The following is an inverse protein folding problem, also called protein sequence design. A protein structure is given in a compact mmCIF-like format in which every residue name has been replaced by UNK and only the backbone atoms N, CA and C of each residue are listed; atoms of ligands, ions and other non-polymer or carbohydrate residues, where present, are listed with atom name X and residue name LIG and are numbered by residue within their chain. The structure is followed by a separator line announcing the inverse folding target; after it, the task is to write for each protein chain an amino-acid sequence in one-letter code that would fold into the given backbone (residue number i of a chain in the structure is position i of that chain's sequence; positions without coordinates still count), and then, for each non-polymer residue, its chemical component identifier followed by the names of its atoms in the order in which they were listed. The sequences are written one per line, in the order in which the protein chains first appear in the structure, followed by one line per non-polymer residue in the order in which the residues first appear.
data_IF_750692692846
#
_entry.id   IF_750692692846
#
_cell.length_a   1.000
_cell.length_b   1.000
_cell.length_c   1.000
_cell.angle_alpha   90.00
_cell.angle_beta   90.00
_cell.angle_gamma   90.00
#
_symmetry.space_group_name_H-M   'P 1'
#
loop_
_entity.id
_entity.type
_entity.pdbx_description
1 polymer ?
#
# COMPACT_ATOMS: atom_id res chain seq x y z
N UNK A 1 -61.08 -13.63 7.87
CA UNK A 1 -61.49 -15.08 8.56
C UNK A 1 -61.43 -16.18 7.08
N UNK A 2 -62.00 -15.73 5.67
CA UNK A 2 -62.39 -16.60 4.98
C UNK A 2 -61.13 -17.36 4.50
N UNK A 3 -59.46 -16.54 4.59
CA UNK A 3 -58.15 -16.65 3.75
C UNK A 3 -58.21 -18.03 5.04
N UNK A 4 -58.05 -17.97 5.99
CA UNK A 4 -57.50 -18.41 7.34
C UNK A 4 -58.22 -20.09 7.63
N UNK A 5 -59.38 -20.29 7.13
CA UNK A 5 -60.17 -20.90 6.96
C UNK A 5 -59.70 -21.93 5.47
N UNK A 6 -59.27 -21.40 4.57
CA UNK A 6 -59.25 -21.88 3.40
C UNK A 6 -57.46 -22.39 3.54
N UNK A 7 -56.61 -21.57 3.93
CA UNK A 7 -55.40 -22.13 4.45
C UNK A 7 -55.67 -23.73 5.51
N UNK A 8 -56.46 -23.48 6.22
CA UNK A 8 -56.32 -24.61 7.03
C UNK A 8 -57.11 -26.24 6.60
N UNK A 9 -58.24 -26.00 5.27
CA UNK A 9 -58.56 -26.80 4.79
C UNK A 9 -57.56 -27.22 3.76
N UNK A 10 -56.85 -26.59 2.99
CA UNK A 10 -55.50 -27.19 2.37
C UNK A 10 -54.58 -28.10 3.28
N UNK A 11 -54.02 -27.70 4.31
CA UNK A 11 -53.10 -28.26 5.59
C UNK A 11 -53.80 -29.54 5.19
N UNK A 12 -55.53 -29.37 5.49
CA UNK A 12 -55.55 -30.83 5.99
C UNK A 12 -56.19 -31.96 5.06
N UNK A 13 -56.27 -31.43 3.46
CA UNK A 13 -56.00 -32.18 2.24
C UNK A 13 -54.77 -32.50 1.97
N UNK A 14 -53.52 -32.32 2.67
CA UNK A 14 -51.86 -32.67 1.94
C UNK A 14 -51.32 -32.01 1.10
N UNK A 15 -51.71 -30.48 0.92
CA UNK A 15 -51.64 -29.68 -0.09
C UNK A 15 -50.85 -28.85 -0.17
N UNK A 16 -49.65 -29.16 0.11
CA UNK A 16 -48.35 -27.93 0.62
C UNK A 16 -48.28 -27.11 -0.22
N UNK A 17 -48.09 -27.48 -1.97
CA UNK A 17 -47.09 -26.79 -3.07
C UNK A 17 -47.87 -25.15 -3.13
N UNK A 18 -49.09 -24.51 -2.93
CA UNK A 18 -49.56 -23.51 -3.03
C UNK A 18 -49.31 -22.38 -1.98
N UNK A 19 -49.12 -23.41 -0.43
CA UNK A 19 -48.82 -22.41 0.42
C UNK A 19 -47.18 -22.29 0.56
N UNK A 20 -46.71 -23.73 0.18
CA UNK A 20 -44.93 -23.28 -0.03
C UNK A 20 -44.75 -22.19 -0.82
N UNK A 21 -45.30 -22.43 -2.44
CA UNK A 21 -45.17 -21.79 -3.69
C UNK A 21 -45.30 -20.16 -2.94
N UNK A 22 -46.20 -19.86 -1.71
CA UNK A 22 -46.92 -18.32 -1.57
C UNK A 22 -45.79 -18.05 -0.86
N UNK A 23 -45.23 -18.67 -0.01
CA UNK A 23 -44.01 -18.58 1.20
C UNK A 23 -42.07 -18.29 0.43
N UNK A 24 -41.96 -18.94 -0.46
CA UNK A 24 -40.95 -18.84 -1.47
C UNK A 24 -40.03 -17.79 -1.36
N UNK A 25 -41.06 -16.17 -1.52
CA UNK A 25 -40.39 -14.67 -1.88
C UNK A 25 -39.58 -14.51 -0.26
N UNK A 26 -40.43 -15.19 0.80
CA UNK A 26 -39.89 -14.80 2.34
C UNK A 26 -38.88 -15.76 2.74
N UNK A 27 -39.07 -16.60 1.54
CA UNK A 27 -37.67 -18.15 2.18
C UNK A 27 -36.21 -17.39 1.46
N UNK A 28 -36.57 -17.15 0.00
CA UNK A 28 -35.45 -16.21 -0.49
C UNK A 28 -34.56 -14.93 0.07
N UNK A 29 -35.49 -14.06 0.54
CA UNK A 29 -35.58 -12.82 1.74
C UNK A 29 -34.46 -13.20 2.78
N UNK A 30 -35.03 -14.82 3.39
CA UNK A 30 -33.89 -14.94 4.47
C UNK A 30 -32.90 -15.66 4.17
N UNK A 31 -32.84 -16.04 3.17
CA UNK A 31 -31.25 -16.45 2.58
C UNK A 31 -30.30 -16.00 2.20
N UNK A 32 -30.85 -14.72 1.15
CA UNK A 32 -30.46 -13.50 0.66
C UNK A 32 -29.58 -12.49 2.19
N UNK A 33 -30.74 -12.75 3.50
CA UNK A 33 -30.07 -11.70 4.62
C UNK A 33 -29.29 -12.86 4.89
N UNK A 34 -29.43 -14.21 5.51
CA UNK A 34 -28.22 -15.30 5.76
C UNK A 34 -26.86 -15.20 4.93
N UNK A 35 -26.87 -15.47 3.81
CA UNK A 35 -25.85 -15.39 2.74
C UNK A 35 -24.76 -13.66 2.83
N UNK A 36 -26.03 -12.55 2.99
CA UNK A 36 -25.55 -11.40 3.23
C UNK A 36 -24.62 -11.04 4.62
N UNK A 37 -25.58 -11.58 5.76
CA UNK A 37 -24.73 -11.95 7.29
C UNK A 37 -23.75 -12.55 7.14
N UNK A 38 -23.49 -14.21 6.39
CA UNK A 38 -21.99 -14.67 6.90
C UNK A 38 -21.22 -14.10 5.82
N UNK A 39 -21.69 -13.37 4.70
CA UNK A 39 -20.51 -12.73 3.90
C UNK A 39 -20.08 -11.94 4.91
N UNK A 40 -20.79 -10.18 5.99
CA UNK A 40 -20.30 -9.98 6.78
C UNK A 40 -19.09 -10.18 7.59
N UNK A 41 -19.96 -11.69 8.65
CA UNK A 41 -19.10 -12.41 9.53
C UNK A 41 -17.56 -12.80 9.43
N UNK A 42 -17.80 -13.37 8.13
CA UNK A 42 -16.25 -13.55 6.92
C UNK A 42 -15.84 -12.62 7.15
N UNK A 43 -16.13 -11.40 6.63
CA UNK A 43 -15.43 -10.51 6.68
C UNK A 43 -14.56 -9.64 7.88
N UNK A 44 -15.39 -9.15 8.77
CA UNK A 44 -15.18 -9.12 10.07
C UNK A 44 -14.50 -10.18 10.91
N UNK A 45 -14.50 -11.34 10.40
CA UNK A 45 -13.56 -12.56 11.71
C UNK A 45 -12.33 -12.28 10.14
N UNK A 46 -11.79 -12.04 8.94
CA UNK A 46 -11.03 -11.74 8.70
C UNK A 46 -10.20 -10.61 9.29
N UNK A 47 -10.72 -9.15 9.29
CA UNK A 47 -10.78 -8.24 9.68
C UNK A 47 -9.98 -8.23 11.21
N UNK A 48 -10.88 -8.80 12.08
CA UNK A 48 -9.89 -9.45 13.76
C UNK A 48 -8.83 -10.24 13.52
N UNK A 49 -8.85 -11.25 12.67
CA UNK A 49 -7.58 -12.07 12.15
C UNK A 49 -6.44 -10.99 12.35
N UNK A 50 -6.76 -9.96 11.10
CA UNK A 50 -5.67 -8.87 10.84
C UNK A 50 -5.13 -8.54 11.51
N UNK A 51 -6.13 -7.59 12.92
CA UNK A 51 -5.82 -7.12 13.69
C UNK A 51 -4.66 -7.47 14.63
N UNK A 52 -5.02 -8.99 15.34
CA UNK A 52 -4.02 -10.04 15.96
C UNK A 52 -2.80 -10.02 15.42
N UNK A 53 -2.40 -9.86 14.21
CA UNK A 53 -1.51 -10.20 13.39
C UNK A 53 -0.52 -9.25 13.61
N UNK A 54 -1.64 -7.55 13.49
CA UNK A 54 -0.87 -6.31 13.61
C UNK A 54 -0.04 -6.22 15.26
N UNK A 55 -0.88 -6.69 16.03
CA UNK A 55 -0.46 -6.89 17.28
C UNK A 55 1.09 -7.84 17.52
N UNK A 56 0.89 -9.21 17.17
CA UNK A 56 1.93 -9.92 16.32
C UNK A 56 3.31 -9.25 15.90
N UNK A 57 3.14 -8.50 15.38
CA UNK A 57 3.71 -7.76 14.48
C UNK A 57 4.88 -6.74 15.45
N UNK A 58 3.80 -6.20 16.17
CA UNK A 58 4.20 -4.84 17.04
C UNK A 58 5.19 -5.74 18.03
N UNK A 59 5.06 -6.75 18.90
CA UNK A 59 5.58 -7.69 19.45
C UNK A 59 7.24 -7.68 18.79
N UNK A 60 6.97 -8.33 18.00
CA UNK A 60 8.37 -8.56 16.77
C UNK A 60 8.53 -7.84 16.86
N UNK A 61 8.69 -6.63 16.36
CA UNK A 61 9.11 -5.40 16.17
C UNK A 61 9.97 -4.79 17.38
N UNK A 62 9.54 -4.93 18.85
CA UNK A 62 9.59 -4.80 19.64
C UNK A 62 10.91 -5.77 20.20
N UNK A 63 10.62 -7.15 19.99
CA UNK A 63 11.99 -7.74 20.18
C UNK A 63 13.35 -7.99 19.12
N UNK A 64 13.12 -7.42 18.00
CA UNK A 64 14.08 -7.35 17.27
C UNK A 64 14.62 -5.94 17.57
N UNK A 65 14.30 -5.19 18.29
CA UNK A 65 15.24 -3.82 18.86
C UNK A 65 16.22 -4.37 19.96
N UNK A 66 16.23 -4.83 20.14
CA UNK A 66 17.28 -5.65 21.55
C UNK A 66 18.61 -6.39 20.48
N UNK A 67 18.18 -7.16 19.46
CA UNK A 67 19.38 -7.11 18.72
C UNK A 67 20.01 -6.26 17.75
N UNK A 68 19.35 -5.68 17.73
CA UNK A 68 19.75 -4.46 17.12
C UNK A 68 20.95 -3.34 17.79
N UNK A 69 21.38 -3.48 18.89
CA UNK A 69 22.35 -3.12 20.01
C UNK A 69 23.88 -3.26 19.32
N UNK A 70 23.95 -4.38 18.64
CA UNK A 70 25.02 -4.57 18.77
C UNK A 70 25.41 -4.63 16.90
N UNK A 71 25.30 -4.25 16.20
CA UNK A 71 25.68 -3.83 14.83
C UNK A 71 25.55 -2.37 14.55
N UNK A 72 26.53 -2.11 13.34
CA UNK A 72 26.85 -0.37 12.94
C UNK A 72 25.43 -0.18 12.25
N UNK A 73 24.92 1.19 12.34
CA UNK A 73 23.56 1.43 12.11
C UNK A 73 23.89 1.23 10.71
N UNK A 74 22.56 0.76 9.40
CA UNK A 74 22.96 1.15 8.32
C UNK A 74 21.69 1.91 7.95
N UNK A 75 21.83 3.48 6.84
CA UNK A 75 20.52 3.95 6.77
C UNK A 75 19.90 3.33 5.61
N UNK A 76 18.40 2.43 5.72
CA UNK A 76 17.50 2.13 4.63
C UNK A 76 16.89 2.80 4.03
N UNK A 77 16.68 2.64 2.60
CA UNK A 77 15.58 3.26 1.54
C UNK A 77 14.97 2.33 0.64
N UNK A 78 13.67 1.94 1.03
CA UNK A 78 13.09 1.54 0.11
C UNK A 78 11.72 2.05 -0.67
N UNK A 79 11.82 1.90 -1.81
CA UNK A 79 11.21 2.20 -3.04
C UNK A 79 9.65 1.19 -3.35
N UNK A 80 8.33 1.18 -3.06
CA UNK A 80 7.80 -0.23 -3.25
C UNK A 80 6.68 0.63 -4.16
N UNK A 81 6.73 -0.47 -5.19
CA UNK A 81 5.26 -0.53 -6.34
C UNK A 81 4.08 -1.07 -5.90
N UNK A 82 3.20 -0.40 -5.60
CA UNK A 82 1.38 -1.60 -6.18
C UNK A 82 1.21 -1.33 -7.30
N UNK A 83 0.02 -1.92 -7.52
CA UNK A 83 -0.82 -1.36 -8.59
C UNK A 83 -1.68 -0.73 -7.95
N UNK A 84 -2.03 -0.67 -6.99
CA UNK A 84 -2.97 0.56 -5.94
C UNK A 84 -2.97 0.06 -4.86
N UNK A 85 -3.22 1.87 -3.98
CA UNK A 85 -3.31 1.67 -2.58
C UNK A 85 -4.82 1.98 -2.43
N UNK A 86 -5.68 1.40 -2.75
CA UNK A 86 -7.13 1.89 -2.21
C UNK A 86 -7.61 1.46 -0.71
N UNK A 87 -7.45 0.53 -0.40
CA UNK A 87 -8.52 0.18 0.90
C UNK A 87 -7.91 0.84 2.09
N UNK A 88 -9.36 1.67 2.55
CA UNK A 88 -8.77 2.11 3.64
C UNK A 88 -7.73 1.28 4.81
N UNK A 89 -8.44 -0.06 5.07
CA UNK A 89 -7.31 -0.70 5.94
C UNK A 89 -5.77 -0.78 5.64
N UNK A 90 -5.66 -0.60 4.65
CA UNK A 90 -4.09 -0.90 3.87
C UNK A 90 -3.75 0.33 4.36
N UNK A 91 -4.11 1.68 4.33
CA UNK A 91 -3.31 2.93 4.71
C UNK A 91 -3.50 3.40 5.70
N UNK A 92 -4.09 2.42 6.55
CA UNK A 92 -4.48 2.95 8.15
C UNK A 92 -2.78 2.20 8.82
N UNK A 93 -2.56 0.62 7.78
CA UNK A 93 -1.87 -0.32 8.41
C UNK A 93 -0.25 0.69 7.93
N UNK A 94 -0.26 1.05 7.11
CA UNK A 94 1.15 1.50 6.46
C UNK A 94 1.64 2.87 7.02
N UNK A 95 0.53 3.48 7.63
CA UNK A 95 0.89 4.95 8.41
C UNK A 95 1.11 4.50 9.55
N UNK A 96 0.10 3.48 10.38
CA UNK A 96 0.40 3.10 11.41
C UNK A 96 1.89 2.22 11.54
N UNK A 97 2.43 1.48 10.73
CA UNK A 97 3.72 0.46 10.55
C UNK A 97 4.98 1.60 10.73
N UNK A 98 4.56 2.70 9.54
CA UNK A 98 5.78 3.70 9.65
C UNK A 98 5.93 4.52 10.60
N UNK A 99 4.78 4.84 11.37
CA UNK A 99 5.05 5.46 12.47
C UNK A 99 5.66 4.79 13.74
N UNK A 100 5.59 3.22 14.06
CA UNK A 100 5.84 2.54 15.13
C UNK A 100 6.97 1.81 14.73
N UNK A 101 8.37 1.71 13.81
CA UNK A 101 9.05 1.45 12.75
C UNK A 101 10.23 2.86 13.10
N UNK A 102 9.60 4.17 13.45
CA UNK A 102 9.97 5.10 13.03
C UNK A 102 10.48 5.86 12.20
N UNK A 103 9.93 5.40 10.52
CA UNK A 103 10.58 5.67 9.33
C UNK A 103 9.76 6.91 8.95
N UNK A 104 10.45 7.52 8.14
CA UNK A 104 10.23 8.65 7.40
C UNK A 104 9.54 8.34 5.94
N UNK A 105 9.15 9.00 5.43
CA UNK A 105 8.73 8.42 4.12
C UNK A 105 7.05 9.41 3.86
N UNK A 106 6.67 8.32 2.30
CA UNK A 106 5.47 8.92 1.61
C UNK A 106 4.72 7.96 0.94
N UNK A 107 3.38 7.78 1.07
CA UNK A 107 2.70 6.99 0.42
C UNK A 107 1.57 8.10 -0.76
N UNK A 108 1.55 7.16 -2.28
CA UNK A 108 0.73 7.84 -2.89
C UNK A 108 -0.80 7.03 -3.38
N UNK A 109 -1.55 6.70 -3.12
CA UNK A 109 -2.86 6.54 -3.38
C UNK A 109 -2.89 6.29 -4.97
N UNK A 110 -4.33 5.19 -5.40
CA UNK A 110 -4.42 5.06 -6.64
C UNK A 110 -3.49 4.28 -7.14
N UNK A 111 -3.74 4.38 -9.02
CA UNK A 111 -2.99 3.67 -10.08
C UNK A 111 -1.66 4.49 -10.66
N UNK A 112 -0.23 4.07 -10.76
CA UNK A 112 0.06 3.32 -9.67
C UNK A 112 0.04 3.62 -8.33
N UNK A 113 0.38 2.33 -7.12
CA UNK A 113 0.64 2.93 -6.13
C UNK A 113 1.99 3.15 -6.07
N UNK A 114 2.40 4.03 -4.97
CA UNK A 114 3.88 4.08 -4.67
C UNK A 114 4.29 4.34 -2.91
N UNK A 115 5.23 3.15 -2.06
CA UNK A 115 5.30 3.48 -0.87
C UNK A 115 7.02 4.13 -1.11
N UNK A 116 7.48 5.16 -0.39
CA UNK A 116 8.74 5.59 -0.21
C UNK A 116 9.03 5.73 1.31
N UNK A 117 9.89 4.47 2.09
CA UNK A 117 10.45 5.00 3.12
C UNK A 117 11.91 4.90 3.27
N UNK A 118 12.75 5.67 4.49
CA UNK A 118 13.87 5.86 4.94
C UNK A 118 13.56 5.94 6.65
N UNK A 119 15.22 4.89 6.85
CA UNK A 119 15.15 4.84 8.30
C UNK A 119 16.51 3.88 8.81
N UNK A 120 16.38 3.60 9.76
CA UNK A 120 17.23 2.37 10.17
C UNK A 120 16.69 0.71 8.76
N UNK A 121 17.38 0.64 8.54
CA UNK A 121 17.44 -0.72 7.13
C UNK A 121 16.97 -1.86 7.98
N UNK A 122 17.23 -2.22 9.32
CA UNK A 122 16.25 -2.97 9.61
C UNK A 122 14.84 -3.51 10.13
N UNK A 123 14.55 -1.78 10.23
CA UNK A 123 12.79 -1.18 10.43
C UNK A 123 12.74 -1.09 8.80
N UNK A 124 13.36 -0.58 7.77
CA UNK A 124 13.06 -0.56 6.62
C UNK A 124 12.06 -2.12 6.19
N UNK A 125 13.42 -3.03 6.40
CA UNK A 125 12.88 -4.17 5.88
C UNK A 125 11.94 -4.70 6.24
N UNK A 126 11.65 -4.75 7.95
CA UNK A 126 10.58 -5.24 8.42
C UNK A 126 9.17 -4.64 8.26
N UNK A 127 9.46 -3.29 7.88
CA UNK A 127 8.36 -2.48 7.04
C UNK A 127 8.03 -3.29 5.46
N UNK A 128 9.20 -3.51 4.61
CA UNK A 128 8.53 -4.25 3.53
C UNK A 128 7.87 -5.75 3.90
N UNK A 129 8.29 -6.61 4.88
CA UNK A 129 8.19 -7.78 4.78
C UNK A 129 6.49 -7.92 5.36
N UNK A 130 6.09 -6.80 6.86
CA UNK A 130 4.76 -6.31 6.97
C UNK A 130 3.88 -6.07 5.80
N UNK A 131 4.40 -4.70 5.11
CA UNK A 131 3.35 -4.42 4.08
C UNK A 131 3.36 -5.51 3.01
N UNK A 132 4.29 -6.56 2.64
CA UNK A 132 4.02 -7.70 1.40
C UNK A 132 3.18 -8.58 1.72
N UNK A 133 2.85 -9.04 3.44
CA UNK A 133 1.93 -9.88 3.60
C UNK A 133 0.59 -9.64 3.83
N UNK A 134 0.26 -8.23 3.24
CA UNK A 134 -1.16 -7.63 3.07
C UNK A 134 -0.98 -8.13 1.48
N UNK A 135 -2.81 -8.30 1.39
CA UNK A 135 -3.19 -9.10 0.45
C UNK A 135 -2.97 -7.79 -0.77
N UNK A 136 -2.14 -8.54 -2.27
CA UNK A 136 -2.00 -7.39 -3.00
C UNK A 136 -2.25 -7.63 -4.20
N UNK A 137 -2.98 -7.02 -5.13
CA UNK A 137 -3.35 -7.82 -6.42
C UNK A 137 -1.62 -8.08 -7.05
N UNK A 138 -1.26 -7.08 -6.81
CA UNK A 138 0.93 -7.18 -7.39
C UNK A 138 0.98 -5.83 -6.13
N UNK A 139 2.74 -6.31 -6.26
CA UNK A 139 3.45 -5.55 -5.15
C UNK A 139 4.85 -6.00 -5.53
N UNK A 140 5.41 -4.95 -5.70
CA UNK A 140 7.20 -5.75 -5.63
C UNK A 140 7.96 -3.72 -5.33
N UNK A 141 9.00 -4.31 -4.50
CA UNK A 141 9.87 -3.62 -3.88
C UNK A 141 10.95 -3.40 -5.68
N UNK A 142 11.04 -2.46 -6.09
CA UNK A 142 12.30 -1.87 -6.95
C UNK A 142 13.22 -1.14 -6.76
N UNK A 143 13.15 -0.20 -5.78
CA UNK A 143 14.09 0.44 -5.86
C UNK A 143 14.63 -0.01 -3.91
N UNK A 144 16.14 -0.02 -3.96
CA UNK A 144 16.45 -0.69 -2.42
C UNK A 144 17.60 0.21 -2.17
N UNK A 145 18.07 1.18 -1.79
CA UNK A 145 19.15 1.53 -1.39
C UNK A 145 19.72 1.02 0.10
N UNK A 146 21.13 1.19 1.00
CA UNK A 146 21.39 0.51 2.32
C UNK A 146 22.58 1.17 1.93
N UNK A 147 22.72 2.36 2.55
CA UNK A 147 24.30 3.39 3.68
C UNK A 147 24.61 3.43 4.91
N UNK A 148 25.49 2.64 4.64
CA UNK A 148 26.44 2.40 6.10
C UNK A 148 26.52 3.96 6.78
N UNK A 149 26.10 3.57 7.93
CA UNK A 149 26.71 5.08 9.26
C UNK A 149 27.88 5.32 9.28
N UNK A 150 28.49 6.13 8.80
CA UNK A 150 30.25 6.29 8.95
C UNK A 150 29.98 6.38 10.54
N UNK A 151 31.38 6.35 11.10
CA UNK A 151 31.72 6.88 12.36
C UNK A 151 31.77 8.23 12.64
N UNK A 152 30.81 8.32 13.91
CA UNK A 152 30.60 9.94 14.09
C UNK A 152 29.74 10.46 13.67
N UNK A 153 28.98 9.87 12.94
CA UNK A 153 27.67 10.59 12.49
C UNK A 153 26.47 9.44 12.97
N UNK A 154 25.33 10.02 13.23
CA UNK A 154 23.76 9.68 13.48
C UNK A 154 23.15 9.32 12.15
N UNK A 155 22.02 8.74 12.60
CA UNK A 155 21.27 7.90 11.59
C UNK A 155 20.56 9.32 10.92
N UNK A 156 20.30 9.78 12.18
CA UNK A 156 19.24 11.09 11.66
C UNK A 156 19.95 11.94 11.08
N UNK A 157 20.91 12.52 11.11
CA UNK A 157 22.24 13.26 10.09
C UNK A 157 22.03 13.11 8.73
N UNK A 158 21.60 11.83 8.59
CA UNK A 158 21.91 11.06 6.69
C UNK A 158 20.49 11.07 6.48
N UNK A 159 19.92 11.42 7.08
CA UNK A 159 18.19 11.20 6.03
C UNK A 159 18.21 12.67 5.79
N UNK A 160 17.45 12.14 4.22
CA UNK A 160 17.16 13.15 3.41
C UNK A 160 15.48 13.36 3.73
N UNK A 161 14.46 12.27 4.30
CA UNK A 161 13.26 12.95 4.89
C UNK A 161 12.78 12.66 5.93
N UNK A 162 12.11 13.78 6.44
CA UNK A 162 12.04 13.98 7.89
C UNK A 162 11.12 12.83 8.28
N UNK A 163 11.58 12.59 9.68
CA UNK A 163 10.64 11.59 10.74
C UNK A 163 8.61 11.24 10.49
N UNK A 164 8.11 12.57 9.67
CA UNK A 164 6.56 12.22 9.28
C UNK A 164 6.73 11.22 7.99
N UNK A 165 5.42 10.57 8.45
CA UNK A 165 5.08 9.77 6.85
C UNK A 165 3.38 10.59 6.32
N UNK A 166 3.86 10.86 5.52
CA UNK A 166 2.47 11.79 4.73
C UNK A 166 2.18 11.20 3.71
N UNK A 167 0.83 10.62 3.41
CA UNK A 167 0.54 10.14 2.27
C UNK A 167 -0.37 11.20 1.34
N UNK A 168 -0.53 10.81 0.02
CA UNK A 168 -0.63 11.57 -0.88
C UNK A 168 -1.88 11.22 -1.91
N UNK A 169 -2.84 11.91 -2.62
CA UNK A 169 -4.08 11.63 -3.21
C UNK A 169 -3.77 10.93 -4.75
N UNK A 170 -4.41 10.70 -5.45
CA UNK A 170 -4.86 9.96 -6.53
C UNK A 170 -4.29 10.85 -7.82
N UNK A 171 -4.33 11.18 -8.03
CA UNK A 171 -3.88 12.61 -8.59
C UNK A 171 -2.18 13.35 -8.48
N UNK A 172 -1.73 12.95 -7.17
CA UNK A 172 -0.99 13.79 -6.28
C UNK A 172 0.85 13.22 -6.72
N UNK A 173 0.94 12.47 -7.72
CA UNK A 173 2.28 11.42 -8.47
C UNK A 173 2.83 13.14 -8.68
N UNK A 174 2.72 13.76 -9.39
CA UNK A 174 3.75 14.79 -9.77
C UNK A 174 4.44 15.60 -7.87
N UNK A 175 3.44 15.51 -7.22
CA UNK A 175 4.15 15.95 -6.09
C UNK A 175 5.08 14.96 -5.81
N UNK A 176 4.64 14.03 -5.80
CA UNK A 176 5.60 12.37 -4.97
C UNK A 176 7.22 12.83 -5.39
N UNK A 177 7.03 12.71 -6.81
CA UNK A 177 8.43 13.23 -8.20
C UNK A 177 8.90 14.39 -7.49
N UNK A 178 8.54 15.41 -7.35
CA UNK A 178 8.75 16.44 -6.67
C UNK A 178 9.50 16.55 -5.64
N UNK A 179 8.90 15.95 -4.59
CA UNK A 179 9.73 15.86 -3.74
C UNK A 179 10.42 14.90 -3.41
N UNK A 180 10.50 13.72 -4.40
CA UNK A 180 12.06 12.75 -4.25
C UNK A 180 12.99 13.09 -4.97
N UNK A 181 12.88 14.48 -5.80
CA UNK A 181 13.60 15.23 -6.63
C UNK A 181 14.41 16.11 -5.11
N UNK A 182 13.77 17.07 -4.78
CA UNK A 182 14.25 17.96 -3.70
C UNK A 182 14.48 17.19 -2.64
N UNK A 183 14.41 15.77 -1.95
CA UNK A 183 15.37 14.61 -1.14
C UNK A 183 16.41 14.20 -1.45
N UNK A 184 16.90 14.45 -3.23
CA UNK A 184 17.72 13.56 -3.95
C UNK A 184 17.34 11.94 -4.13
N UNK A 185 16.63 11.45 -3.81
CA UNK A 185 15.54 10.45 -4.05
C UNK A 185 15.07 10.21 -5.63
N UNK A 186 15.30 10.76 -6.12
CA UNK A 186 14.60 11.02 -7.95
C UNK A 186 14.96 9.40 -8.83
N UNK A 187 16.10 9.08 -8.12
CA UNK A 187 16.96 7.81 -8.61
C UNK A 187 16.17 6.60 -8.69
N UNK A 188 16.11 7.03 -7.48
CA UNK A 188 14.91 5.76 -6.50
C UNK A 188 13.37 5.60 -7.17
N UNK A 189 12.72 6.90 -7.67
CA UNK A 189 11.47 7.13 -7.96
C UNK A 189 11.26 6.56 -9.48
N UNK A 190 12.33 6.95 -10.08
CA UNK A 190 12.27 6.34 -11.87
C UNK A 190 12.62 5.04 -11.88
N UNK A 191 13.40 4.58 -11.25
CA UNK A 191 13.39 3.00 -11.04
C UNK A 191 12.19 1.92 -10.13
N UNK A 192 11.53 3.02 -9.65
CA UNK A 192 10.20 2.36 -9.13
C UNK A 192 9.20 2.81 -10.49
N UNK A 193 9.17 3.43 -11.14
CA UNK A 193 8.12 3.79 -12.03
C UNK A 193 9.40 2.95 -13.56
N UNK A 194 10.01 2.21 -13.42
CA UNK A 194 10.49 1.45 -14.91
C UNK A 194 10.87 2.54 -15.44
N UNK A 195 11.38 4.40 -15.38
CA UNK A 195 11.59 4.93 -16.82
C UNK A 195 13.61 5.12 -16.56
N UNK A 196 13.79 3.69 -17.31
CA UNK A 196 15.37 4.03 -17.38
C UNK A 196 15.53 5.39 -18.45
N UNK A 197 16.31 5.59 -17.78
CA UNK A 197 17.49 6.50 -19.21
C UNK A 197 17.07 7.94 -19.36
N UNK A 198 16.57 9.02 -18.41
CA UNK A 198 16.36 10.29 -18.15
C UNK A 198 17.78 11.11 -18.45
N UNK A 199 19.10 10.42 -18.33
CA UNK A 199 20.33 11.56 -18.10
C UNK A 199 20.62 11.17 -19.53
N UNK A 200 20.51 10.26 -20.53
CA UNK A 200 20.92 10.27 -21.93
C UNK A 200 20.11 11.29 -23.01
N UNK A 201 19.21 11.23 -22.51
CA UNK A 201 17.55 12.05 -23.52
C UNK A 201 18.32 13.88 -23.47
N UNK A 202 18.85 14.21 -22.23
CA UNK A 202 18.87 15.63 -22.20
C UNK A 202 20.46 16.00 -22.56
N UNK A 203 21.66 14.87 -22.15
CA UNK A 203 22.66 14.89 -22.88
C UNK A 203 22.48 15.34 -24.68
N UNK A 204 21.72 13.83 -25.06
CA UNK A 204 21.75 14.23 -26.41
C UNK A 204 20.73 15.35 -27.27
N UNK A 205 19.86 15.94 -26.30
CA UNK A 205 19.27 17.14 -26.60
C UNK A 205 20.36 18.26 -26.24
N UNK A 206 21.13 18.69 -25.35
CA UNK A 206 22.26 19.14 -25.20
C UNK A 206 23.49 19.63 -26.21
N UNK A 207 23.50 17.91 -26.73
CA UNK A 207 24.66 17.83 -28.11
C UNK A 207 24.01 18.36 -29.49
N UNK A 208 23.06 18.30 -29.73
CA UNK A 208 21.65 18.73 -31.03
C UNK A 208 21.93 20.09 -31.06
N UNK A 209 21.70 21.00 -30.02
CA UNK A 209 21.14 22.28 -30.26
C UNK A 209 23.13 23.02 -29.90
N UNK A 210 23.79 22.21 -29.54
CA UNK A 210 25.42 22.93 -29.32
C UNK A 210 25.73 22.50 -31.27
N UNK A 211 25.14 21.35 -32.02
CA UNK A 211 25.49 21.51 -33.34
C UNK A 211 24.85 22.19 -33.88
N UNK A 212 23.54 22.49 -33.78
CA UNK A 212 23.08 23.55 -34.44
C UNK A 212 22.82 25.11 -34.51
N UNK A 213 23.37 25.35 -33.31
CA UNK A 213 24.10 26.84 -33.50
C UNK A 213 25.74 26.84 -34.07
N UNK A 214 26.09 25.92 -34.26
CA UNK A 214 27.58 26.00 -35.01
C UNK A 214 27.72 25.94 -36.55
N UNK A 215 26.06 25.52 -36.52
CA UNK A 215 26.01 25.63 -38.12
C UNK A 215 25.29 26.97 -38.58
N UNK A 216 24.39 27.29 -37.80
CA UNK A 216 23.75 28.84 -38.05
C UNK A 216 24.87 29.96 -38.40
N UNK A 217 26.00 29.78 -37.46
CA UNK A 217 27.29 31.11 -37.13
C UNK A 217 28.31 30.44 -38.47
N UNK A 218 28.58 29.80 -39.02
CA UNK A 218 28.68 29.27 -40.59
C UNK A 218 28.38 29.52 -42.01
N UNK A 219 27.08 29.93 -41.45
CA UNK A 219 26.55 30.53 -42.56
C UNK A 219 26.28 32.26 -42.73
N UNK A 220 26.42 32.88 -41.81
CA UNK A 220 26.94 34.46 -41.99
C UNK A 220 28.28 34.61 -42.15
#
# INVERSE_FOLDING_TARGET
DTVATNVRQQLKSGYDFPILASLAPVTDLLTQCEEEWVAMETERKKEEAEEDYTWAAHLAVAAQKYEQRHSPPVLGRRMIYSHHIWSPVKRKYILEWARALRLGGMSKLGYPGCILVEGDERDCAEFVNLVTRLRWKYIAVRGEEQIPVPPGKSLEDMRALPLSFTEYGWDDMDKVAARCREAGLEELFLTCMKIYGGKKSKEKKARTKSTDEKKEKKKR
#
